data_IF_702101228828
#
_entry.id   IF_702101228828
#
_cell.length_a   1.000
_cell.length_b   1.000
_cell.length_c   1.000
_cell.angle_alpha   90.00
_cell.angle_beta   90.00
_cell.angle_gamma   90.00
#
_symmetry.space_group_name_H-M   'P 1'
#
loop_
_entity.id
_entity.type
_entity.pdbx_description
1 polymer ?
#
# COMPACT_ATOMS: atom_id res chain seq x y z
N UNK A 1 -15.01 -5.15 -7.82
CA UNK A 1 -13.66 -5.27 -8.34
C UNK A 1 -13.38 -6.52 -8.39
N UNK A 2 -13.63 -7.15 -9.67
CA UNK A 2 -12.86 -8.44 -9.80
C UNK A 2 -11.15 -8.20 -10.73
N UNK A 3 -10.50 -9.45 -9.95
CA UNK A 3 -8.95 -9.27 -10.94
C UNK A 3 -9.21 -9.66 -11.93
N UNK A 4 -8.50 -8.89 -13.02
CA UNK A 4 -8.47 -9.01 -14.61
C UNK A 4 -7.05 -9.60 -14.92
N UNK A 5 -6.93 -10.73 -15.98
CA UNK A 5 -5.40 -11.05 -16.48
C UNK A 5 -4.90 -10.46 -17.26
N UNK A 6 -3.96 -10.43 -17.92
CA UNK A 6 -3.31 -9.48 -18.79
C UNK A 6 -3.73 -10.15 -20.53
N UNK A 7 -4.91 -10.59 -20.56
CA UNK A 7 -5.72 -10.71 -21.61
C UNK A 7 -6.77 -9.91 -22.56
N UNK A 8 -7.46 -10.15 -24.04
CA UNK A 8 -7.90 -9.26 -23.97
C UNK A 8 -8.26 -8.53 -25.30
N UNK A 9 -8.97 -8.01 -25.85
CA UNK A 9 -8.85 -7.45 -27.15
C UNK A 9 -8.46 -5.88 -27.13
N UNK A 10 -7.36 -5.17 -28.07
CA UNK A 10 -6.76 -3.90 -27.77
C UNK A 10 -6.96 -3.44 -29.08
N UNK A 11 -7.47 -1.88 -29.09
CA UNK A 11 -7.65 -1.37 -30.53
C UNK A 11 -6.94 0.16 -29.95
N UNK A 12 -5.98 0.72 -31.10
CA UNK A 12 -4.66 1.52 -31.10
C UNK A 12 -6.08 3.21 -31.29
N UNK A 13 -6.31 3.95 -30.66
CA UNK A 13 -6.93 4.73 -31.28
C UNK A 13 -6.24 6.18 -31.83
N UNK A 14 -4.50 5.72 -32.14
CA UNK A 14 -4.03 6.71 -33.13
C UNK A 14 -3.47 8.23 -31.76
N UNK A 15 -2.82 9.05 -32.78
CA UNK A 15 -2.48 10.45 -32.45
C UNK A 15 -3.26 11.23 -32.79
N UNK A 16 -3.84 11.68 -33.79
CA UNK A 16 -4.83 12.70 -34.27
C UNK A 16 -6.26 12.13 -33.75
N UNK A 17 -6.63 13.33 -33.81
CA UNK A 17 -7.88 12.94 -33.28
C UNK A 17 -9.44 12.63 -34.59
N UNK A 18 -9.04 12.91 -35.43
CA UNK A 18 -9.79 12.60 -36.72
C UNK A 18 -9.82 10.83 -37.01
N UNK A 19 -8.26 10.45 -37.21
CA UNK A 19 -7.80 8.68 -36.85
C UNK A 19 -8.51 8.01 -35.42
N UNK A 20 -8.54 9.02 -34.42
CA UNK A 20 -9.18 8.44 -33.13
C UNK A 20 -10.71 8.31 -33.27
N UNK A 21 -11.57 9.41 -33.65
CA UNK A 21 -13.10 9.71 -34.09
C UNK A 21 -13.22 8.31 -34.99
N UNK A 22 -12.64 8.12 -35.99
CA UNK A 22 -13.00 7.15 -37.08
C UNK A 22 -12.63 5.54 -36.37
N UNK A 23 -11.25 5.43 -35.78
CA UNK A 23 -11.53 4.23 -34.98
C UNK A 23 -12.43 3.87 -34.22
N UNK A 24 -12.97 4.76 -32.93
CA UNK A 24 -14.48 4.56 -32.45
C UNK A 24 -15.48 4.63 -33.18
N UNK A 25 -15.64 5.27 -34.52
CA UNK A 25 -16.70 4.93 -35.09
C UNK A 25 -16.91 3.39 -35.13
N UNK A 26 -15.74 2.90 -35.89
CA UNK A 26 -15.74 1.38 -36.71
C UNK A 26 -16.03 0.26 -35.51
N UNK A 27 -15.58 0.87 -34.58
CA UNK A 27 -15.31 -0.31 -32.65
C UNK A 27 -16.82 -0.18 -32.24
N UNK A 28 -17.64 1.11 -32.72
CA UNK A 28 -18.91 1.52 -32.18
C UNK A 28 -19.82 0.59 -33.11
N UNK A 29 -19.85 0.18 -34.64
CA UNK A 29 -20.59 -0.18 -35.93
C UNK A 29 -19.86 -1.64 -35.75
N UNK A 30 -18.92 -2.02 -34.77
CA UNK A 30 -19.10 -3.68 -34.81
C UNK A 30 -18.92 -3.76 -33.35
N UNK A 31 -20.31 -3.64 -33.21
CA UNK A 31 -20.67 -4.09 -31.50
C UNK A 31 -19.65 -4.16 -30.76
N UNK A 32 -17.80 -3.76 -30.63
CA UNK A 32 -17.16 -4.18 -29.55
C UNK A 32 -17.06 -4.08 -28.23
N UNK A 33 -18.17 -3.62 -28.06
CA UNK A 33 -18.54 -3.54 -26.19
C UNK A 33 -19.86 -3.99 -26.27
N UNK A 34 -19.86 -5.34 -26.36
CA UNK A 34 -21.43 -6.38 -26.09
C UNK A 34 -21.78 -6.71 -24.57
N UNK A 35 -22.89 -7.50 -24.69
CA UNK A 35 -23.85 -7.85 -23.57
C UNK A 35 -22.43 -9.01 -22.67
N UNK A 36 -21.49 -9.43 -23.31
CA UNK A 36 -20.45 -10.23 -22.75
C UNK A 36 -19.13 -9.40 -22.02
N UNK A 37 -19.00 -8.48 -22.65
CA UNK A 37 -17.78 -7.08 -22.14
C UNK A 37 -17.99 -7.12 -20.70
N UNK A 38 -16.15 -7.74 -19.66
CA UNK A 38 -16.83 -7.87 -18.11
C UNK A 38 -15.84 -6.24 -17.93
N UNK A 39 -15.02 -5.86 -18.65
CA UNK A 39 -14.47 -4.63 -18.19
C UNK A 39 -13.70 -4.11 -19.32
N UNK A 40 -13.71 -2.67 -19.63
CA UNK A 40 -13.20 -2.15 -20.82
C UNK A 40 -12.34 -0.76 -19.83
N UNK A 41 -10.94 -1.20 -20.43
CA UNK A 41 -9.73 -0.05 -20.12
C UNK A 41 -9.04 0.78 -20.93
N UNK A 42 -9.42 2.12 -20.94
CA UNK A 42 -8.92 3.32 -21.65
C UNK A 42 -7.88 3.47 -21.10
N UNK A 43 -6.28 3.61 -21.37
CA UNK A 43 -5.31 3.76 -20.97
C UNK A 43 -4.12 4.61 -21.77
N UNK A 44 -3.86 5.79 -21.52
CA UNK A 44 -2.67 6.77 -21.53
C UNK A 44 -1.51 7.00 -21.30
N UNK A 45 -0.53 7.51 -21.56
CA UNK A 45 0.86 7.87 -20.98
C UNK A 45 1.10 9.46 -21.41
N UNK A 46 0.85 10.23 -20.34
CA UNK A 46 1.60 11.74 -20.89
C UNK A 46 2.61 11.92 -20.14
N UNK A 47 3.94 12.41 -20.64
CA UNK A 47 4.91 12.98 -20.21
C UNK A 47 5.05 14.50 -19.85
N UNK A 48 4.96 14.76 -19.17
CA UNK A 48 6.00 16.28 -18.37
C UNK A 48 7.40 16.47 -18.42
N UNK A 49 7.79 17.53 -19.41
CA UNK A 49 8.93 17.88 -19.90
C UNK A 49 9.89 18.87 -18.51
N UNK A 50 8.47 19.21 -18.00
CA UNK A 50 9.18 20.52 -16.90
C UNK A 50 9.77 20.16 -15.57
N UNK A 51 8.82 18.89 -15.45
CA UNK A 51 9.59 18.15 -13.88
C UNK A 51 10.11 16.58 -14.45
N UNK A 52 10.00 16.07 -15.75
CA UNK A 52 10.48 14.99 -16.35
C UNK A 52 10.05 13.96 -15.27
N UNK A 53 8.33 13.48 -15.41
CA UNK A 53 7.43 12.66 -15.03
C UNK A 53 6.55 12.31 -16.24
N UNK A 54 6.67 10.62 -15.99
CA UNK A 54 5.56 10.11 -17.06
C UNK A 54 4.01 9.94 -16.06
N UNK A 55 3.23 9.87 -16.18
CA UNK A 55 1.93 9.50 -15.52
C UNK A 55 1.24 8.83 -16.27
N UNK A 56 1.29 7.62 -16.63
CA UNK A 56 0.16 6.91 -17.10
C UNK A 56 -1.33 6.90 -15.96
N UNK A 57 -2.36 6.80 -17.12
CA UNK A 57 -4.00 7.14 -16.61
C UNK A 57 -4.33 5.73 -17.16
N UNK A 58 -5.29 5.15 -16.37
CA UNK A 58 -5.98 4.12 -16.32
C UNK A 58 -7.40 4.22 -16.13
N UNK A 59 -8.25 4.58 -17.02
CA UNK A 59 -9.62 4.51 -16.97
C UNK A 59 -10.54 2.82 -17.10
N UNK A 60 -11.11 2.60 -16.05
CA UNK A 60 -11.29 1.14 -16.18
C UNK A 60 -12.82 1.18 -15.45
N UNK A 61 -14.16 0.65 -16.59
CA UNK A 61 -15.63 0.65 -16.48
C UNK A 61 -15.28 -1.00 -16.84
N UNK A 62 -15.64 -1.52 -15.20
CA UNK A 62 -16.60 -2.19 -15.19
C UNK A 62 -18.05 -2.98 -15.43
N UNK A 63 -18.32 -3.97 -16.18
CA UNK A 63 -19.51 -3.88 -16.24
C UNK A 63 -20.22 -5.10 -15.33
N UNK A 64 -20.91 -4.75 -14.68
CA UNK A 64 -21.71 -5.54 -13.81
C UNK A 64 -22.98 -7.15 -14.47
N UNK A 65 -22.80 -8.47 -13.78
CA UNK A 65 -24.11 -9.30 -14.44
C UNK A 65 -25.13 -8.79 -14.58
N UNK A 66 -25.28 -7.59 -13.09
CA UNK A 66 -26.87 -7.07 -13.32
C UNK A 66 -26.82 -5.68 -14.54
N UNK A 67 -26.15 -5.56 -15.19
CA UNK A 67 -26.48 -5.14 -16.46
C UNK A 67 -25.77 -2.81 -15.82
N UNK A 68 -25.11 -3.00 -14.23
CA UNK A 68 -24.50 -1.56 -14.17
C UNK A 68 -23.67 -1.58 -14.24
N UNK A 69 -22.54 -0.38 -14.86
CA UNK A 69 -21.25 0.06 -14.83
C UNK A 69 -20.59 1.06 -13.91
N UNK A 70 -19.26 0.15 -13.48
CA UNK A 70 -19.05 1.28 -12.10
C UNK A 70 -17.29 1.25 -12.23
N UNK A 71 -17.23 2.72 -12.94
CA UNK A 71 -16.32 3.46 -13.15
C UNK A 71 -15.14 3.38 -11.85
N UNK A 72 -13.94 2.91 -12.44
CA UNK A 72 -12.27 3.24 -11.59
C UNK A 72 -11.64 3.85 -12.11
N UNK A 73 -10.80 4.61 -11.55
CA UNK A 73 -9.58 5.67 -11.98
C UNK A 73 -8.05 5.16 -11.56
N UNK A 74 -7.44 5.09 -12.22
CA UNK A 74 -5.63 4.64 -11.34
C UNK A 74 -5.12 5.51 -12.06
N UNK A 75 -4.18 6.49 -11.37
CA UNK A 75 -3.28 7.34 -11.96
C UNK A 75 -1.64 6.98 -11.24
N UNK A 76 -1.25 7.10 -12.29
CA UNK A 76 0.17 6.40 -11.56
C UNK A 76 1.62 7.28 -12.51
N UNK A 77 2.41 7.69 -11.40
CA UNK A 77 3.25 8.46 -11.83
C UNK A 77 4.31 7.91 -11.69
N UNK A 78 5.73 8.47 -12.38
CA UNK A 78 7.13 7.62 -12.47
C UNK A 78 7.88 8.14 -12.82
N UNK A 79 9.18 8.28 -12.51
CA UNK A 79 10.27 8.55 -12.97
C UNK A 79 11.07 8.16 -13.90
N UNK A 80 11.15 6.93 -15.10
CA UNK A 80 11.64 7.09 -15.90
C UNK A 80 13.76 7.46 -15.90
N UNK A 81 13.67 8.81 -16.57
CA UNK A 81 15.06 9.12 -16.58
C UNK A 81 15.28 9.84 -14.52
N UNK A 82 16.19 9.30 -13.91
CA UNK A 82 15.90 10.16 -12.43
C UNK A 82 17.66 10.73 -12.39
N UNK A 83 18.31 10.32 -13.20
CA UNK A 83 19.65 10.81 -12.98
C UNK A 83 19.39 12.63 -14.42
N UNK A 84 18.92 13.56 -13.78
CA UNK A 84 19.08 14.58 -14.96
C UNK A 84 19.50 15.96 -14.22
N UNK A 85 20.24 16.47 -14.84
CA UNK A 85 20.43 18.19 -14.52
C UNK A 85 21.22 17.80 -12.94
N UNK A 86 21.48 19.32 -12.05
CA UNK A 86 22.55 19.13 -11.25
C UNK A 86 21.83 18.55 -10.17
N UNK A 87 20.83 18.22 -9.77
CA UNK A 87 19.97 17.77 -9.19
C UNK A 87 20.00 16.23 -9.31
N UNK A 88 20.52 16.05 -10.39
CA UNK A 88 20.87 14.21 -10.56
C UNK A 88 22.00 13.72 -10.05
N UNK A 89 22.90 14.82 -10.00
CA UNK A 89 24.42 14.35 -9.62
C UNK A 89 24.29 14.50 -7.94
N UNK A 90 23.38 15.25 -7.20
CA UNK A 90 23.52 15.23 -5.86
C UNK A 90 22.97 14.24 -5.30
N UNK A 91 21.53 13.28 -5.84
CA UNK A 91 20.91 12.32 -6.21
C UNK A 91 21.72 11.16 -5.92
N UNK A 92 22.79 11.14 -7.21
CA UNK A 92 23.86 10.25 -7.20
C UNK A 92 25.22 10.03 -6.29
N UNK A 93 25.28 11.49 -5.65
CA UNK A 93 26.54 11.31 -4.44
C UNK A 93 25.54 10.74 -3.09
N UNK A 94 24.50 11.28 -3.27
CA UNK A 94 23.57 10.73 -2.06
C UNK A 94 23.47 8.92 -2.16
N UNK A 95 23.56 8.33 -3.12
CA UNK A 95 23.53 7.09 -3.40
C UNK A 95 24.60 6.47 -3.51
N UNK A 96 25.45 6.40 -3.46
CA UNK A 96 27.24 6.80 -3.50
C UNK A 96 27.34 6.93 -2.06
N UNK A 97 27.19 8.05 -0.86
CA UNK A 97 26.81 8.04 0.60
C UNK A 97 26.34 6.80 0.97
N UNK A 98 24.76 6.42 0.69
CA UNK A 98 24.15 5.33 1.03
C UNK A 98 24.46 4.11 1.31
N UNK A 99 25.56 3.54 -0.03
CA UNK A 99 26.43 2.80 -0.03
C UNK A 99 27.72 2.22 0.93
N UNK A 100 28.30 3.55 1.15
CA UNK A 100 29.32 3.39 2.14
C UNK A 100 28.87 3.22 3.24
N UNK A 101 27.39 3.86 3.95
CA UNK A 101 26.75 4.14 4.85
C UNK A 101 26.44 2.14 5.33
N UNK A 102 25.93 1.46 4.20
CA UNK A 102 25.48 0.46 4.50
C UNK A 102 26.66 -0.46 4.59
N UNK A 103 27.67 -0.50 4.06
CA UNK A 103 28.96 -1.40 3.90
C UNK A 103 29.43 -0.85 5.35
N UNK A 104 29.47 0.18 5.68
CA UNK A 104 30.26 0.07 7.53
C UNK A 104 29.27 0.00 8.33
N UNK A 105 28.13 -0.23 8.47
CA UNK A 105 27.01 -0.92 9.16
C UNK A 105 26.90 -2.71 8.58
N UNK A 106 27.14 -3.06 7.59
CA UNK A 106 27.45 -4.41 7.28
C UNK A 106 28.79 -5.07 8.36
N UNK A 107 30.23 -4.24 8.07
CA UNK A 107 31.01 -4.92 8.92
C UNK A 107 30.86 -4.44 9.62
N UNK A 108 30.12 -3.81 10.61
CA UNK A 108 29.75 -3.44 12.28
C UNK A 108 29.37 -4.53 12.56
N UNK A 109 27.94 -4.99 11.94
CA UNK A 109 27.13 -5.91 12.58
C UNK A 109 27.36 -7.47 12.59
N UNK A 110 28.74 -7.47 11.07
CA UNK A 110 29.67 -8.90 11.34
C UNK A 110 30.32 -8.58 11.77
N UNK A 111 31.38 -8.00 12.82
CA UNK A 111 32.56 -8.16 13.68
C UNK A 111 31.33 -8.40 14.90
N UNK A 112 30.23 -7.51 15.29
CA UNK A 112 29.47 -7.60 16.60
C UNK A 112 28.71 -9.52 16.91
N UNK A 113 28.76 -9.73 15.68
CA UNK A 113 28.10 -11.28 15.30
C UNK A 113 28.60 -12.17 15.44
N UNK A 114 30.56 -11.84 15.07
CA UNK A 114 31.61 -12.88 15.54
C UNK A 114 31.99 -12.55 17.04
N UNK A 115 31.86 -11.73 17.70
CA UNK A 115 32.06 -11.48 19.23
C UNK A 115 31.01 -12.25 19.91
N UNK A 116 29.80 -11.98 19.35
CA UNK A 116 28.77 -12.34 20.34
C UNK A 116 28.33 -13.83 20.37
N UNK A 117 28.35 -13.98 18.95
CA UNK A 117 28.15 -15.70 18.40
C UNK A 117 26.58 -15.74 18.51
N UNK A 118 25.96 -16.97 18.86
CA UNK A 118 24.33 -17.24 19.12
C UNK A 118 23.77 -16.17 20.14
N UNK A 119 24.77 -15.82 20.88
CA UNK A 119 23.11 -14.44 22.03
C UNK A 119 23.76 -13.30 21.35
N UNK A 120 23.49 -12.74 20.03
CA UNK A 120 23.36 -11.95 18.89
C UNK A 120 21.99 -12.03 18.71
N UNK A 121 21.45 -13.36 17.86
CA UNK A 121 20.20 -13.24 17.32
C UNK A 121 19.33 -13.35 18.52
N UNK A 122 19.27 -13.96 20.00
CA UNK A 122 18.53 -13.45 20.72
C UNK A 122 18.25 -12.05 21.27
N UNK A 123 18.59 -11.20 21.16
CA UNK A 123 18.27 -9.71 21.47
C UNK A 123 17.39 -9.27 20.14
N UNK A 124 16.22 -8.66 20.48
CA UNK A 124 15.27 -8.48 19.74
C UNK A 124 15.55 -7.05 18.90
N UNK A 125 16.69 -6.09 19.54
CA UNK A 125 17.33 -5.30 18.68
C UNK A 125 18.18 -5.27 17.60
N UNK A 126 19.03 -6.75 18.04
CA UNK A 126 19.86 -7.34 17.00
C UNK A 126 18.87 -8.04 15.95
N UNK A 127 18.27 -8.80 16.08
CA UNK A 127 17.19 -8.90 15.11
C UNK A 127 16.63 -7.95 13.92
N UNK A 128 16.21 -6.95 14.62
CA UNK A 128 16.05 -5.84 14.00
C UNK A 128 17.06 -5.39 12.41
N UNK A 129 18.42 -5.04 13.27
CA UNK A 129 19.37 -4.96 12.52
C UNK A 129 19.40 -6.16 11.34
N UNK A 130 19.44 -7.54 11.92
CA UNK A 130 19.73 -8.59 10.77
C UNK A 130 18.51 -8.15 9.60
N UNK A 131 17.64 -7.95 10.03
CA UNK A 131 16.31 -7.56 9.07
C UNK A 131 16.40 -6.35 8.58
N UNK A 132 17.19 -5.41 8.94
CA UNK A 132 17.76 -3.77 8.23
C UNK A 132 18.68 -3.97 6.97
N UNK A 133 19.41 -5.48 6.88
CA UNK A 133 20.60 -5.52 6.42
C UNK A 133 19.80 -6.12 5.18
N UNK A 134 19.48 -7.21 5.63
CA UNK A 134 18.35 -8.09 4.48
C UNK A 134 17.68 -7.26 3.56
N UNK A 135 16.82 -6.28 4.33
CA UNK A 135 15.94 -5.64 3.58
C UNK A 135 16.56 -4.22 2.63
N UNK A 136 18.17 -4.13 2.88
CA UNK A 136 18.79 -2.90 2.24
C UNK A 136 19.30 -3.52 1.71
N UNK A 137 19.83 -5.53 1.55
CA UNK A 137 20.34 -6.30 0.30
C UNK A 137 19.23 -6.11 -0.78
N UNK A 138 18.03 -6.26 -0.25
CA UNK A 138 16.91 -6.68 -1.24
C UNK A 138 16.50 -4.89 -2.21
N UNK A 139 17.11 -4.13 -1.11
CA UNK A 139 16.75 -2.78 -2.10
C UNK A 139 17.66 -2.42 -3.17
N UNK A 140 18.91 -2.89 -2.99
CA UNK A 140 19.77 -2.91 -4.24
C UNK A 140 19.59 -3.78 -5.41
N UNK A 141 19.16 -4.97 -5.18
CA UNK A 141 18.74 -5.85 -6.20
C UNK A 141 17.55 -5.32 -6.54
N UNK A 142 16.71 -4.90 -6.28
CA UNK A 142 14.99 -3.85 -6.80
C UNK A 142 15.60 -2.47 -7.26
N UNK A 143 16.63 -1.91 -6.66
CA UNK A 143 17.11 -0.82 -8.02
C UNK A 143 17.96 -1.02 -9.02
N UNK A 144 18.73 -2.35 -9.11
CA UNK A 144 19.63 -2.37 -10.16
C UNK A 144 18.11 -2.91 -11.22
N UNK A 145 17.71 -3.94 -11.23
CA UNK A 145 16.51 -4.24 -11.23
C UNK A 145 15.70 -3.00 -11.92
N UNK A 146 15.00 -2.14 -11.58
CA UNK A 146 14.18 -0.95 -11.88
C UNK A 146 15.12 0.25 -12.81
N UNK A 147 16.45 0.05 -12.60
CA UNK A 147 17.30 0.96 -13.56
C UNK A 147 17.47 0.34 -14.65
N UNK A 148 17.99 -1.27 -15.15
CA UNK A 148 17.61 -1.65 -16.24
C UNK A 148 16.00 -1.65 -16.50
N UNK A 149 15.66 -1.81 -16.46
CA UNK A 149 13.84 -2.41 -16.87
C UNK A 149 14.01 -0.11 -17.15
N UNK A 150 14.39 0.71 -16.82
CA UNK A 150 13.34 2.38 -17.01
C UNK A 150 14.83 2.07 -18.46
N UNK A 151 15.33 1.77 -18.00
CA UNK A 151 16.25 2.17 -19.21
C UNK A 151 16.27 1.78 -20.47
N UNK A 152 15.76 0.18 -20.38
CA UNK A 152 15.29 -0.65 -21.58
C UNK A 152 13.83 -0.15 -21.88
N UNK A 153 12.93 0.45 -20.95
CA UNK A 153 11.78 1.24 -21.73
C UNK A 153 11.96 2.16 -22.25
N UNK A 154 12.97 3.36 -21.78
CA UNK A 154 13.11 4.54 -22.76
C UNK A 154 13.67 4.41 -23.46
N UNK A 155 14.99 3.44 -23.70
CA UNK A 155 15.64 2.90 -25.20
C UNK A 155 14.48 2.73 -26.22
N UNK A 156 13.49 1.92 -25.71
CA UNK A 156 12.34 1.29 -26.88
C UNK A 156 11.46 2.61 -27.52
N UNK A 157 11.36 3.57 -26.50
CA UNK A 157 10.20 4.50 -26.68
C UNK A 157 10.96 5.71 -27.95
N UNK A 158 12.31 5.34 -27.73
CA UNK A 158 13.04 7.17 -28.08
C UNK A 158 13.40 6.29 -29.60
N UNK A 159 13.53 4.48 -29.61
CA UNK A 159 14.58 3.90 -31.03
C UNK A 159 12.88 3.35 -31.85
N UNK A 160 11.95 2.96 -31.30
CA UNK A 160 11.45 1.90 -32.12
C UNK A 160 10.05 2.43 -32.02
N UNK A 161 9.54 3.71 -31.38
CA UNK A 161 8.11 4.09 -32.04
C UNK A 161 6.52 2.86 -31.52
N UNK A 162 7.34 1.80 -31.00
CA UNK A 162 6.36 0.85 -30.63
C UNK A 162 5.45 1.15 -29.71
N UNK A 163 4.25 0.96 -30.18
CA UNK A 163 2.78 1.08 -29.30
C UNK A 163 2.09 0.58 -28.28
N UNK A 164 3.12 -0.31 -27.76
CA UNK A 164 3.21 -1.40 -26.96
C UNK A 164 3.00 -0.67 -25.28
N UNK A 165 2.10 -0.52 -24.76
CA UNK A 165 2.02 0.23 -23.42
C UNK A 165 2.43 -0.69 -22.05
N UNK A 166 2.30 -2.10 -22.63
CA UNK A 166 2.53 -2.79 -21.67
C UNK A 166 4.22 -2.72 -20.87
N UNK A 167 4.81 -2.21 -21.70
CA UNK A 167 6.54 -2.01 -21.04
C UNK A 167 6.10 -0.80 -20.43
N UNK A 168 5.17 -0.28 -20.04
CA UNK A 168 4.84 1.45 -18.65
C UNK A 168 4.68 0.59 -17.53
N UNK A 169 3.80 -0.64 -17.51
CA UNK A 169 3.23 -1.66 -16.57
C UNK A 169 4.22 -1.58 -16.07
N UNK A 170 5.72 -2.82 -16.33
CA UNK A 170 6.39 -3.08 -15.83
C UNK A 170 7.70 -2.26 -14.90
N UNK A 171 8.03 -1.39 -15.54
CA UNK A 171 8.48 -0.12 -15.15
C UNK A 171 7.97 -0.10 -14.03
N UNK A 172 6.65 0.94 -13.80
CA UNK A 172 6.04 0.94 -12.85
C UNK A 172 5.79 0.43 -11.78
N UNK A 173 5.72 -0.94 -12.27
CA UNK A 173 6.06 -2.43 -10.98
C UNK A 173 6.89 -2.36 -10.36
N UNK A 174 8.32 -2.24 -11.06
CA UNK A 174 9.79 -2.42 -9.82
C UNK A 174 10.26 -1.22 -9.50
N UNK A 175 9.22 0.17 -10.16
CA UNK A 175 9.80 1.38 -9.27
C UNK A 175 8.92 1.52 -8.12
N UNK A 176 7.69 0.82 -8.16
CA UNK A 176 6.80 1.08 -6.71
C UNK A 176 7.03 -0.18 -5.77
N UNK A 177 7.61 -1.48 -6.14
CA UNK A 177 8.51 -2.24 -5.29
C UNK A 177 9.82 -1.16 -5.15
N UNK A 178 10.31 -0.83 -5.46
CA UNK A 178 11.54 -0.01 -5.25
C UNK A 178 11.36 1.11 -4.06
N UNK A 179 10.56 1.62 -4.21
CA UNK A 179 9.56 2.85 -3.19
C UNK A 179 9.69 1.79 -2.01
N UNK A 180 8.57 0.73 -2.09
CA UNK A 180 7.96 0.47 -0.64
C UNK A 180 9.30 -0.43 -0.54
N UNK A 181 10.50 -0.68 -0.85
CA UNK A 181 11.41 -1.61 -0.11
C UNK A 181 12.17 -0.40 0.21
N UNK A 182 12.66 0.74 -0.18
CA UNK A 182 13.06 1.88 0.73
C UNK A 182 12.26 2.71 2.28
N UNK A 183 11.42 2.73 1.86
CA UNK A 183 10.18 3.04 2.43
C UNK A 183 10.21 2.32 3.85
N UNK A 184 10.40 0.64 3.98
CA UNK A 184 10.60 -0.09 4.61
C UNK A 184 12.16 -0.27 5.49
N UNK A 185 12.79 0.34 5.08
CA UNK A 185 14.39 0.54 5.01
C UNK A 185 14.33 1.90 6.27
N UNK A 186 13.50 3.01 5.45
CA UNK A 186 13.07 4.10 6.22
C UNK A 186 13.26 3.98 7.56
N UNK A 187 11.28 3.06 7.65
CA UNK A 187 10.86 2.88 8.68
C UNK A 187 11.63 2.52 9.32
N UNK A 188 12.06 1.15 9.31
CA UNK A 188 13.17 0.23 9.89
C UNK A 188 14.13 1.33 11.02
N UNK A 189 14.86 2.23 10.40
CA UNK A 189 15.91 2.85 10.08
C UNK A 189 14.92 4.02 11.87
N UNK A 190 14.18 4.25 11.29
CA UNK A 190 13.24 5.19 12.26
C UNK A 190 12.97 4.62 13.76
N UNK A 191 12.55 3.32 13.80
CA UNK A 191 12.56 2.41 14.83
C UNK A 191 13.77 2.41 15.43
N UNK A 192 15.12 2.09 14.68
CA UNK A 192 16.72 2.65 15.61
C UNK A 192 16.89 3.84 16.51
N UNK A 193 16.10 4.50 15.66
CA UNK A 193 16.14 5.92 16.27
C UNK A 193 15.75 5.48 18.29
N UNK A 194 14.23 4.80 18.30
CA UNK A 194 14.19 4.81 19.23
C UNK A 194 14.54 4.54 20.17
N UNK A 195 16.11 3.53 19.68
CA UNK A 195 16.71 2.53 20.37
C UNK A 195 17.73 3.37 21.15
N UNK A 196 18.18 4.95 20.04
CA UNK A 196 18.96 5.65 20.99
C UNK A 196 18.14 6.54 22.04
N UNK A 197 17.02 6.78 21.46
CA UNK A 197 16.58 7.28 23.03
C UNK A 197 16.35 6.49 24.35
N UNK A 198 17.19 5.45 24.40
CA UNK A 198 16.89 4.49 26.01
C UNK A 198 17.86 5.31 26.65
N UNK A 199 18.80 6.03 25.90
CA UNK A 199 20.00 7.09 27.16
C UNK A 199 19.16 8.22 27.73
N UNK A 200 18.02 7.87 27.63
CA UNK A 200 17.24 9.13 28.44
C UNK A 200 16.32 7.82 29.76
N UNK A 201 16.76 8.17 30.80
CA UNK A 201 15.93 7.14 31.88
C UNK A 201 14.57 7.47 32.03
N UNK A 202 13.85 8.67 31.86
CA UNK A 202 12.30 8.24 31.18
C UNK A 202 11.30 7.24 29.72
N UNK A 203 12.83 7.30 29.17
CA UNK A 203 12.30 6.45 27.83
C UNK A 203 12.50 4.97 28.56
N UNK A 204 13.60 4.73 29.41
CA UNK A 204 14.12 3.19 29.79
C UNK A 204 13.37 2.83 30.36
N UNK A 205 12.15 3.73 31.47
CA UNK A 205 11.64 3.18 32.11
C UNK A 205 10.22 3.25 31.52
N UNK A 206 9.79 3.80 30.47
CA UNK A 206 8.47 3.80 29.76
C UNK A 206 8.55 2.04 28.80
N UNK A 207 9.88 2.01 27.98
CA UNK A 207 10.14 0.57 27.89
C UNK A 207 10.20 -0.78 28.76
N UNK A 208 10.67 -0.90 29.63
CA UNK A 208 10.24 -1.67 30.93
C UNK A 208 8.74 -1.92 31.03
N UNK A 209 7.67 -0.19 31.28
CA UNK A 209 6.30 -0.48 31.76
C UNK A 209 6.25 -1.36 31.09
N UNK A 210 6.11 -0.79 29.07
CA UNK A 210 5.42 -1.23 27.83
C UNK A 210 6.12 -3.09 27.88
N UNK A 211 7.03 -3.18 28.06
CA UNK A 211 7.50 -4.59 28.30
C UNK A 211 6.66 -5.76 29.41
N UNK A 212 6.48 -4.84 30.42
CA UNK A 212 5.73 -5.42 31.16
C UNK A 212 4.73 -5.89 31.06
N UNK A 213 3.82 -5.18 30.63
CA UNK A 213 2.45 -4.92 30.53
C UNK A 213 1.75 -5.79 28.98
N UNK A 214 2.83 -6.00 27.62
CA UNK A 214 3.23 -6.71 27.10
C UNK A 214 2.50 -8.02 27.13
N UNK A 215 2.19 -9.25 27.89
CA UNK A 215 1.85 -10.47 27.98
C UNK A 215 0.38 -9.71 28.39
N UNK A 216 -0.24 -8.90 29.39
CA UNK A 216 -1.27 -9.02 29.84
C UNK A 216 -2.10 -8.03 28.79
N UNK A 217 -1.38 -7.42 27.69
CA UNK A 217 -2.25 -6.71 26.81
C UNK A 217 -2.55 -7.48 25.18
N UNK A 218 -1.17 -8.57 25.23
CA UNK A 218 -1.68 -9.51 24.12
C UNK A 218 -2.78 -10.71 24.66
N UNK A 219 -2.64 -10.85 25.96
CA UNK A 219 -3.89 -11.70 26.32
C UNK A 219 -5.35 -11.00 25.93
N UNK A 220 -5.74 -9.87 26.46
CA UNK A 220 -6.54 -8.77 25.91
C UNK A 220 -6.92 -8.43 24.56
N UNK A 221 -5.66 -8.47 24.10
CA UNK A 221 -6.28 -8.27 22.41
C UNK A 221 -6.84 -9.84 21.61
N UNK A 222 -6.26 -10.99 22.28
CA UNK A 222 -7.08 -11.82 21.76
C UNK A 222 -9.16 -12.04 22.21
N UNK A 223 -8.99 -11.67 23.42
CA UNK A 223 -10.41 -11.60 23.63
C UNK A 223 -11.07 -10.41 22.38
N UNK A 224 -10.52 -9.37 22.39
CA UNK A 224 -10.57 -7.85 21.74
C UNK A 224 -11.18 -8.78 20.13
N UNK A 225 -10.25 -9.76 19.85
CA UNK A 225 -10.05 -9.53 18.59
C UNK A 225 -10.95 -10.90 18.26
N UNK A 226 -11.59 -12.10 19.23
CA UNK A 226 -13.12 -12.22 18.78
C UNK A 226 -14.06 -11.14 19.09
N UNK A 227 -14.58 -10.40 19.91
CA UNK A 227 -15.26 -9.84 19.99
C UNK A 227 -15.50 -9.00 19.16
N UNK A 228 -14.03 -8.10 17.93
CA UNK A 228 -14.01 -7.44 17.15
C UNK A 228 -14.55 -8.27 15.81
N UNK A 229 -14.01 -9.39 15.54
CA UNK A 229 -14.63 -10.10 14.38
C UNK A 229 -16.15 -10.84 14.58
N UNK A 230 -16.40 -10.55 15.71
CA UNK A 230 -18.01 -11.19 15.69
C UNK A 230 -18.98 -9.66 15.33
N UNK A 231 -18.24 -8.18 15.45
CA UNK A 231 -19.19 -7.41 14.81
C UNK A 231 -19.07 -6.94 13.89
N UNK A 232 -17.63 -7.52 13.09
CA UNK A 232 -17.37 -7.55 11.65
C UNK A 232 -18.33 -8.30 11.30
N UNK A 233 -18.44 -9.48 11.02
CA UNK A 233 -19.35 -10.55 10.87
C UNK A 233 -20.76 -10.30 11.05
N UNK A 234 -21.36 -9.82 11.83
CA UNK A 234 -22.56 -8.96 12.28
C UNK A 234 -23.02 -8.48 11.18
N UNK A 235 -22.09 -6.96 10.97
CA UNK A 235 -22.07 -6.02 10.51
C UNK A 235 -22.32 -6.07 8.86
N UNK A 236 -21.41 -7.17 8.31
CA UNK A 236 -21.32 -7.59 7.03
C UNK A 236 -22.76 -8.34 6.57
N UNK A 237 -23.31 -9.09 7.76
CA UNK A 237 -24.51 -9.78 7.49
C UNK A 237 -25.51 -9.12 6.92
N UNK A 238 -25.60 -7.51 8.15
CA UNK A 238 -26.63 -7.10 8.39
C UNK A 238 -27.21 -6.14 6.94
N UNK A 239 -25.83 -5.77 7.31
CA UNK A 239 -25.28 -3.77 6.28
C UNK A 239 -25.06 -3.93 4.77
N UNK A 240 -23.86 -5.71 4.67
CA UNK A 240 -23.74 -5.95 3.19
C UNK A 240 -24.03 -5.32 1.92
N UNK A 241 -25.24 -5.90 1.80
CA UNK A 241 -25.84 -5.78 0.39
C UNK A 241 -26.24 -4.17 0.71
N UNK A 242 -26.91 -3.49 1.32
CA UNK A 242 -27.25 -1.93 1.19
C UNK A 242 -26.21 -0.73 1.61
N UNK A 243 -24.88 -1.10 1.80
CA UNK A 243 -23.58 -0.20 2.80
C UNK A 243 -22.41 -0.41 2.18
N UNK A 244 -22.39 0.40 0.89
CA UNK A 244 -20.70 -0.29 0.50
C UNK A 244 -19.65 0.00 1.32
N UNK A 245 -19.65 0.60 2.26
CA UNK A 245 -18.54 0.48 3.58
C UNK A 245 -18.57 -0.58 4.30
N UNK A 246 -19.59 -1.94 4.52
CA UNK A 246 -20.10 -3.32 4.53
C UNK A 246 -20.23 -4.50 3.23
N UNK A 247 -19.58 -3.84 2.50
CA UNK A 247 -20.02 -5.03 1.32
C UNK A 247 -19.26 -6.32 1.19
N UNK A 248 -17.98 -6.19 2.12
CA UNK A 248 -17.04 -6.99 2.52
C UNK A 248 -16.54 -7.79 3.79
N UNK A 249 -16.02 -8.49 3.96
CA UNK A 249 -14.89 -8.40 5.72
C UNK A 249 -14.57 -7.30 6.01
N UNK A 250 -13.49 -7.43 5.02
CA UNK A 250 -12.33 -6.55 5.17
C UNK A 250 -12.91 -5.34 5.14
N UNK A 251 -13.63 -4.88 4.13
CA UNK A 251 -14.26 -3.51 4.49
C UNK A 251 -15.38 -3.18 5.72
N UNK A 252 -15.97 -3.73 6.32
CA UNK A 252 -16.41 -4.08 6.99
C UNK A 252 -16.33 -3.63 8.57
N UNK A 253 -14.94 -4.41 8.42
CA UNK A 253 -13.33 -3.87 9.64
C UNK A 253 -13.07 -3.10 9.63
N UNK A 254 -12.29 -2.40 8.26
CA UNK A 254 -12.35 -1.05 8.07
C UNK A 254 -12.95 -0.04 8.68
N UNK A 255 -14.43 0.07 8.50
CA UNK A 255 -15.81 0.79 8.79
C UNK A 255 -15.58 0.47 10.52
N UNK A 256 -15.51 -0.38 11.02
CA UNK A 256 -15.77 -0.46 12.33
C UNK A 256 -14.62 0.05 13.03
N UNK A 257 -13.59 0.09 12.60
CA UNK A 257 -12.23 0.38 13.10
C UNK A 257 -12.31 1.88 13.28
N UNK A 258 -12.94 3.01 12.11
CA UNK A 258 -13.55 4.03 11.59
C UNK A 258 -14.03 4.41 12.86
N UNK A 259 -15.30 3.61 12.91
CA UNK A 259 -16.09 4.05 14.00
C UNK A 259 -16.19 4.11 15.34
N UNK A 260 -14.92 3.11 15.16
CA UNK A 260 -14.16 3.33 17.11
C UNK A 260 -13.49 4.40 17.35
N UNK A 261 -12.78 5.32 16.08
CA UNK A 261 -12.48 6.24 16.07
C UNK A 261 -13.09 7.78 16.01
N UNK A 262 -14.58 7.34 15.97
CA UNK A 262 -15.97 8.36 15.93
C UNK A 262 -16.16 8.74 14.38
N UNK A 263 -15.69 8.21 13.34
CA UNK A 263 -15.91 8.53 11.90
C UNK A 263 -16.89 7.48 11.35
N UNK A 264 -18.44 7.58 11.42
CA UNK A 264 -19.21 7.01 11.16
C UNK A 264 -20.67 7.49 10.42
N UNK A 265 -20.57 7.41 9.46
CA UNK A 265 -22.55 7.25 8.72
C UNK A 265 -23.10 7.17 9.34
N UNK A 266 -24.01 7.95 10.37
CA UNK A 266 -25.34 7.38 11.33
C UNK A 266 -26.55 7.50 10.72
N UNK A 267 -26.94 8.12 9.26
CA UNK A 267 -27.89 8.38 8.78
C UNK A 267 -28.10 7.01 7.45
N UNK A 268 -27.09 6.74 6.95
CA UNK A 268 -26.47 5.22 6.41
C UNK A 268 -27.33 3.76 6.79
N UNK A 269 -27.07 4.37 8.06
CA UNK A 269 -26.87 2.95 9.14
C UNK A 269 -28.62 2.92 9.10
N UNK A 270 -29.44 3.96 9.82
CA UNK A 270 -30.80 4.42 10.11
C UNK A 270 -31.54 4.18 8.91
N UNK A 271 -31.20 4.35 7.78
CA UNK A 271 -31.71 4.25 6.37
C UNK A 271 -32.16 3.04 5.71
N UNK A 272 -31.03 2.10 6.32
CA UNK A 272 -30.96 0.79 6.14
C UNK A 272 -31.97 -0.14 7.22
N UNK A 273 -31.75 0.31 8.41
CA UNK A 273 -32.68 -0.43 8.85
C UNK A 273 -33.30 0.43 10.43
N UNK A 274 -34.33 0.64 10.60
CA UNK A 274 -34.58 1.41 11.65
C UNK A 274 -34.29 1.25 13.52
N UNK A 275 -34.08 -0.05 13.65
CA UNK A 275 -33.72 -0.71 14.98
C UNK A 275 -32.42 -1.41 14.98
N UNK A 276 -32.38 -2.05 14.16
CA UNK A 276 -31.29 -3.23 14.16
C UNK A 276 -29.83 -2.18 14.26
N UNK A 277 -30.05 -1.18 13.20
CA UNK A 277 -28.67 -0.40 13.05
C UNK A 277 -28.21 0.74 14.29
N UNK A 278 -29.19 0.97 14.70
CA UNK A 278 -29.03 2.20 16.24
C UNK A 278 -28.70 1.01 16.81
N UNK A 279 -28.83 -0.13 17.32
CA UNK A 279 -28.94 -1.21 18.29
C UNK A 279 -27.18 -1.72 18.41
N UNK A 280 -26.94 -2.17 16.74
CA UNK A 280 -25.73 -2.56 16.16
C UNK A 280 -24.90 -1.29 17.02
N UNK A 281 -24.77 -0.15 16.27
CA UNK A 281 -23.92 1.02 16.50
C UNK A 281 -23.72 0.87 18.16
N UNK A 282 -24.48 1.36 18.92
CA UNK A 282 -24.87 1.55 20.40
C UNK A 282 -24.18 0.56 21.18
N UNK A 283 -24.47 -0.95 20.94
CA UNK A 283 -23.69 -2.24 21.24
C UNK A 283 -22.11 -1.97 21.26
N UNK A 284 -22.37 -1.68 20.25
CA UNK A 284 -20.16 -1.53 19.26
C UNK A 284 -19.66 -0.59 20.49
N UNK A 285 -20.70 0.70 20.09
CA UNK A 285 -19.83 1.68 20.44
C UNK A 285 -19.69 1.62 22.78
N UNK A 286 -20.68 1.26 23.09
CA UNK A 286 -21.06 0.87 24.03
C UNK A 286 -19.37 -0.28 24.58
N UNK A 287 -19.59 -1.40 24.10
CA UNK A 287 -18.02 -2.25 24.46
C UNK A 287 -17.03 -1.80 24.26
N UNK A 288 -16.63 -0.95 22.76
CA UNK A 288 -14.89 -0.27 22.67
C UNK A 288 -15.28 1.16 23.71
N UNK A 289 -15.95 1.30 23.74
CA UNK A 289 -15.48 3.02 24.64
C UNK A 289 -15.65 2.67 26.16
N UNK A 290 -16.73 2.08 26.36
CA UNK A 290 -16.49 1.61 27.56
C UNK A 290 -16.10 0.39 28.20
N UNK A 291 -15.59 -0.90 27.54
CA UNK A 291 -15.34 -2.23 28.06
C UNK A 291 -13.86 -1.88 27.61
N UNK A 292 -13.47 -1.51 26.26
CA UNK A 292 -11.97 -1.52 26.13
C UNK A 292 -11.11 -0.19 26.53
N UNK A 293 -11.23 0.37 26.17
CA UNK A 293 -10.50 1.68 26.52
C UNK A 293 -10.13 1.63 28.44
N UNK A 294 -11.48 1.08 29.21
CA UNK A 294 -11.58 0.91 30.66
C UNK A 294 -10.14 -0.14 31.01
N UNK A 295 -10.30 -1.25 30.53
CA UNK A 295 -9.84 -2.57 30.62
C UNK A 295 -7.89 -1.81 30.02
N UNK A 296 -7.74 -1.15 28.95
CA UNK A 296 -6.19 -0.88 28.31
C UNK A 296 -5.73 -0.24 29.37
N UNK A 297 -6.62 1.41 29.78
CA UNK A 297 -6.42 1.94 31.09
C UNK A 297 -5.74 0.84 32.37
N UNK A 298 -6.84 0.48 32.94
CA UNK A 298 -6.47 -0.77 33.55
C UNK A 298 -5.00 -1.10 33.62
N UNK A 299 -4.93 -2.10 32.64
CA UNK A 299 -3.38 -2.87 32.26
C UNK A 299 -2.34 -2.14 32.55
N UNK A 300 -2.55 -0.06 31.94
CA UNK A 300 -1.30 0.42 32.21
C UNK A 300 -1.31 0.97 33.36
N UNK A 301 -2.56 1.41 34.22
CA UNK A 301 -2.13 1.75 35.39
C UNK A 301 -1.66 0.79 36.48
N UNK A 302 -1.66 -0.69 36.46
CA UNK A 302 -1.11 -1.86 37.00
C UNK A 302 0.35 -2.11 36.82
#
# INVERSE_FOLDING_TARGET
IATYGSGGYVAGVGRNKDAALAVIADLKEADWIDRYTRAVVVEFTVYNANINFFSTMSYTVEFLNMGGAVSSRSIRTYRLHRFVGPAGYIILALHIFYVACFLYTLYREAKLMKEQGKRYCRQPWNLLEIVNILVSFIAFTVFAVDYITSRNTLDKLLHHHDNNLSFFDLAFFWNQVFVWTVATVAFINILKFLRLLRFNPLMSVLMTSLRRMLPEVAGFAVYFTFLFLSFVQLGHLVFGLKIQEYSTIAASGKSLFLCALGSFNFDEILSTSRIIGPMFLYAYLCIVFIIIINILVAIIND
#
